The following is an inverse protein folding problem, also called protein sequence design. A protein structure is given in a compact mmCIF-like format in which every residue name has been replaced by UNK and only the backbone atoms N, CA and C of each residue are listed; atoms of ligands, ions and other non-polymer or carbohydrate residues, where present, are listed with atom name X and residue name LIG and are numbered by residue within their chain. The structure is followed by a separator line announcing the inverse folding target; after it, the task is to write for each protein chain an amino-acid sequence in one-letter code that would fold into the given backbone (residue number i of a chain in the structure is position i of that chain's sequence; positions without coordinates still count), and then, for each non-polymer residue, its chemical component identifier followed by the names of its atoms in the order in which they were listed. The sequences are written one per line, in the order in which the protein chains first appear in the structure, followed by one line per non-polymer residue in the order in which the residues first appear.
data_IF_341300711673
#
_entry.id   IF_341300711673
#
_cell.length_a   1.000
_cell.length_b   1.000
_cell.length_c   1.000
_cell.angle_alpha   90.00
_cell.angle_beta   90.00
_cell.angle_gamma   90.00
#
_symmetry.space_group_name_H-M   'P 1'
#
loop_
_entity.id
_entity.type
_entity.pdbx_description
1 polymer ?
#
# COMPACT_ATOMS: atom_id res chain seq x y z
N UNK A 1 52.01 -17.33 8.32
CA UNK A 1 51.71 -17.95 7.11
C UNK A 1 50.23 -19.10 7.30
N UNK A 2 49.60 -18.20 6.92
CA UNK A 2 48.14 -18.82 7.46
C UNK A 2 47.69 -18.24 5.90
N UNK A 3 46.88 -19.98 5.51
CA UNK A 3 46.54 -20.17 4.29
C UNK A 3 44.88 -19.76 4.17
N UNK A 4 44.90 -19.04 3.14
CA UNK A 4 43.59 -18.76 2.51
C UNK A 4 42.71 -20.17 1.80
N UNK A 5 41.60 -20.00 2.55
CA UNK A 5 40.62 -20.84 1.24
C UNK A 5 39.74 -20.53 1.00
N UNK A 6 40.06 -20.06 -0.38
CA UNK A 6 38.97 -19.57 -1.28
C UNK A 6 37.87 -20.18 -1.63
N UNK A 7 36.58 -19.93 -0.96
CA UNK A 7 35.47 -20.86 -2.20
C UNK A 7 34.95 -19.75 -3.07
N UNK A 8 35.21 -20.62 -4.21
CA UNK A 8 34.51 -19.96 -5.53
C UNK A 8 33.12 -20.32 -5.72
N UNK A 9 32.04 -19.37 -6.60
CA UNK A 9 30.94 -19.89 -6.23
C UNK A 9 30.80 -20.65 -7.38
N UNK A 10 29.79 -22.04 -6.75
CA UNK A 10 29.71 -22.86 -7.90
C UNK A 10 28.28 -22.10 -8.80
N UNK A 11 28.62 -22.11 -10.01
CA UNK A 11 27.57 -21.74 -10.96
C UNK A 11 27.02 -22.63 -11.30
N UNK A 12 25.38 -22.53 -10.84
CA UNK A 12 24.44 -23.79 -11.34
C UNK A 12 23.37 -23.15 -12.62
N UNK A 13 23.79 -23.37 -13.32
CA UNK A 13 22.88 -23.48 -14.62
C UNK A 13 22.14 -24.63 -14.79
N UNK A 14 20.82 -24.29 -14.28
CA UNK A 14 19.26 -24.64 -14.13
C UNK A 14 18.71 -23.97 -14.17
N UNK A 15 17.41 -24.15 -15.63
CA UNK A 15 16.84 -24.15 -15.83
C UNK A 15 15.70 -22.47 -15.83
N UNK A 16 16.29 -21.62 -16.92
CA UNK A 16 15.27 -20.38 -16.92
C UNK A 16 14.13 -21.30 -17.64
N UNK A 17 13.44 -21.32 -16.49
CA UNK A 17 11.74 -21.21 -16.42
C UNK A 17 11.35 -20.01 -17.42
N UNK A 18 10.72 -20.41 -18.81
CA UNK A 18 10.13 -19.63 -19.77
C UNK A 18 9.24 -18.50 -18.49
N UNK A 19 9.41 -17.57 -18.73
CA UNK A 19 8.43 -16.73 -18.53
C UNK A 19 7.24 -17.28 -19.06
N UNK A 20 6.37 -17.57 -18.26
CA UNK A 20 4.97 -17.96 -18.41
C UNK A 20 4.69 -16.30 -18.48
N UNK A 21 3.95 -15.81 -20.13
CA UNK A 21 3.16 -14.85 -19.38
C UNK A 21 1.98 -15.01 -19.88
N UNK A 22 1.58 -14.97 -18.39
CA UNK A 22 0.53 -15.33 -17.97
C UNK A 22 -0.19 -13.94 -17.96
N UNK A 23 -0.62 -13.79 -19.29
CA UNK A 23 -1.68 -12.98 -19.80
C UNK A 23 -3.19 -12.42 -19.00
N UNK A 24 -2.76 -11.42 -18.20
CA UNK A 24 -3.46 -11.22 -17.01
C UNK A 24 -5.27 -11.76 -17.72
N UNK A 25 -5.43 -12.68 -16.51
CA UNK A 25 -6.86 -12.92 -16.75
C UNK A 25 -7.53 -11.99 -15.54
N UNK A 26 -8.17 -11.01 -16.13
CA UNK A 26 -8.70 -10.03 -15.03
C UNK A 26 -10.25 -10.43 -14.19
N UNK A 27 -10.79 -11.45 -14.66
CA UNK A 27 -11.90 -12.10 -14.01
C UNK A 27 -11.73 -12.34 -13.19
N UNK A 28 -10.75 -13.36 -13.27
CA UNK A 28 -9.89 -14.16 -12.25
C UNK A 28 -9.54 -13.54 -11.04
N UNK A 29 -9.01 -12.74 -11.75
CA UNK A 29 -8.03 -11.22 -10.43
C UNK A 29 -8.90 -10.84 -9.65
N UNK A 30 -9.90 -10.26 -10.13
CA UNK A 30 -11.37 -10.09 -9.29
C UNK A 30 -11.98 -10.96 -8.48
N UNK A 31 -12.29 -12.20 -9.05
CA UNK A 31 -13.24 -13.15 -8.63
C UNK A 31 -12.09 -13.33 -7.13
N UNK A 32 -11.12 -13.52 -7.61
CA UNK A 32 -9.78 -13.98 -6.33
C UNK A 32 -10.00 -12.86 -5.38
N UNK A 33 -9.85 -11.68 -5.21
CA UNK A 33 -9.35 -10.44 -4.98
C UNK A 33 -10.99 -10.08 -4.44
N UNK A 34 -11.84 -10.73 -4.32
CA UNK A 34 -13.21 -10.68 -3.85
C UNK A 34 -13.68 -11.96 -3.36
N UNK A 35 -13.00 -12.58 -3.25
CA UNK A 35 -13.32 -13.69 -2.46
C UNK A 35 -13.04 -13.99 -1.03
N UNK A 36 -13.93 -14.65 -0.37
CA UNK A 36 -13.77 -14.83 1.48
C UNK A 36 -12.03 -15.20 1.89
N UNK A 37 -11.90 -15.77 0.62
CA UNK A 37 -10.48 -16.49 1.28
C UNK A 37 -9.37 -16.05 1.02
N UNK A 38 -9.54 -14.39 0.10
CA UNK A 38 -8.34 -13.51 -0.08
C UNK A 38 -8.30 -12.79 1.20
N UNK A 39 -7.02 -12.68 1.59
CA UNK A 39 -6.36 -12.22 3.05
C UNK A 39 -7.33 -13.21 4.37
N UNK A 40 -7.57 -14.04 3.83
CA UNK A 40 -8.37 -14.97 5.16
C UNK A 40 -6.83 -15.05 6.23
N UNK A 41 -7.77 -14.75 7.32
CA UNK A 41 -6.55 -15.13 8.78
C UNK A 41 -7.57 -15.81 9.51
N UNK A 42 -6.92 -16.91 9.70
CA UNK A 42 -8.12 -17.53 10.28
C UNK A 42 -7.86 -17.71 12.27
N UNK A 43 -7.31 -17.41 12.75
CA UNK A 43 -6.64 -16.82 14.09
C UNK A 43 -8.10 -16.00 13.69
N UNK A 44 -8.32 -14.90 13.45
CA UNK A 44 -9.40 -14.01 13.06
C UNK A 44 -10.60 -14.50 12.52
N UNK A 45 -10.53 -15.08 11.64
CA UNK A 45 -11.70 -15.03 10.61
C UNK A 45 -12.49 -16.64 10.97
N UNK A 46 -13.18 -16.60 11.86
CA UNK A 46 -13.58 -17.70 12.62
C UNK A 46 -15.18 -17.09 13.29
N UNK A 47 -15.75 -18.25 13.80
CA UNK A 47 -17.49 -17.63 14.20
C UNK A 47 -17.33 -16.91 16.23
N UNK A 48 -16.51 -17.31 16.35
CA UNK A 48 -16.29 -17.56 17.66
C UNK A 48 -15.06 -15.87 17.98
N UNK A 49 -14.97 -15.39 17.26
CA UNK A 49 -14.18 -14.16 17.33
C UNK A 49 -15.23 -12.76 17.72
N UNK A 50 -14.77 -12.47 18.70
CA UNK A 50 -15.89 -11.65 19.42
C UNK A 50 -15.16 -10.25 19.74
N UNK A 51 -15.84 -9.17 20.06
CA UNK A 51 -15.54 -7.56 20.49
C UNK A 51 -14.70 -7.86 21.22
N UNK A 52 -14.88 -8.67 22.45
CA UNK A 52 -13.83 -8.70 23.42
C UNK A 52 -12.43 -9.76 22.81
N UNK A 53 -12.72 -10.32 22.07
CA UNK A 53 -11.59 -10.91 21.49
C UNK A 53 -10.87 -9.82 20.92
N UNK A 54 -11.27 -9.03 20.02
CA UNK A 54 -10.77 -7.98 19.66
C UNK A 54 -10.13 -6.69 20.37
N UNK A 55 -10.95 -6.91 21.34
CA UNK A 55 -10.25 -5.49 22.66
C UNK A 55 -8.80 -6.40 23.51
N UNK A 56 -8.94 -7.48 23.35
CA UNK A 56 -7.94 -8.00 23.97
C UNK A 56 -6.76 -8.69 23.53
N UNK A 57 -6.67 -8.04 22.00
CA UNK A 57 -5.72 -8.23 21.03
C UNK A 57 -4.47 -7.37 21.16
N UNK A 58 -2.93 -8.46 21.00
CA UNK A 58 -2.17 -7.77 21.48
C UNK A 58 -1.93 -6.77 20.29
N UNK A 59 -1.17 -5.45 20.56
CA UNK A 59 -0.60 -4.31 19.16
C UNK A 59 -0.34 -5.13 17.99
N UNK A 60 0.46 -6.47 18.33
CA UNK A 60 0.93 -7.15 16.44
C UNK A 60 0.32 -7.41 16.12
N UNK A 61 -0.67 -7.99 16.82
CA UNK A 61 -2.47 -8.83 16.13
C UNK A 61 -2.96 -7.73 15.53
N UNK A 62 -3.26 -6.66 16.51
CA UNK A 62 -4.05 -5.43 15.66
C UNK A 62 -3.35 -4.92 14.75
N UNK A 63 -2.47 -4.34 14.57
CA UNK A 63 -1.56 -4.23 13.38
C UNK A 63 -1.53 -4.83 12.78
N UNK A 64 -1.77 -6.26 12.28
CA UNK A 64 -2.03 -7.05 11.18
C UNK A 64 -3.22 -7.22 10.61
N UNK A 65 -3.94 -7.20 11.81
CA UNK A 65 -6.00 -6.65 11.05
C UNK A 65 -5.64 -5.54 10.73
N UNK A 66 -5.37 -4.31 10.76
CA UNK A 66 -5.22 -2.99 10.41
C UNK A 66 -4.75 -3.01 8.70
N UNK A 67 -3.10 -4.09 8.28
CA UNK A 67 -2.58 -3.67 7.29
C UNK A 67 -3.70 -4.42 6.06
N UNK A 68 -4.50 -6.28 7.10
CA UNK A 68 -5.36 -6.86 6.25
C UNK A 68 -6.38 -5.71 6.10
N UNK A 69 -6.53 -5.37 6.62
CA UNK A 69 -8.13 -3.98 6.43
C UNK A 69 -8.20 -3.08 5.25
N UNK A 70 -6.24 -2.51 5.18
CA UNK A 70 -6.35 -1.64 4.52
C UNK A 70 -6.17 -2.42 2.94
N UNK A 71 -5.70 -3.45 2.55
CA UNK A 71 -5.90 -4.51 1.50
C UNK A 71 -6.63 -5.04 0.68
N UNK A 72 -7.78 -5.28 2.07
CA UNK A 72 -9.24 -5.78 1.89
C UNK A 72 -10.17 -4.96 0.91
N UNK A 73 -10.67 -4.91 -0.12
CA UNK A 73 -11.27 -4.16 -1.09
C UNK A 73 -12.83 -3.96 -0.79
N UNK A 74 -13.64 -5.09 -0.09
CA UNK A 74 -14.79 -5.10 0.14
C UNK A 74 -15.36 -4.78 1.06
N UNK A 75 -14.87 -4.95 2.47
CA UNK A 75 -15.86 -4.55 3.64
C UNK A 75 -14.82 -4.44 4.83
N UNK A 76 -15.03 -3.48 5.47
CA UNK A 76 -14.09 -3.34 6.72
C UNK A 76 -15.07 -4.10 8.22
N UNK A 77 -14.30 -5.26 8.53
CA UNK A 77 -14.65 -5.82 9.32
C UNK A 77 -14.88 -5.32 10.95
N UNK A 78 -13.70 -4.75 11.33
CA UNK A 78 -12.61 -4.48 12.35
C UNK A 78 -12.89 -2.66 12.33
N UNK A 79 -13.03 -2.13 12.15
CA UNK A 79 -13.49 -0.33 11.48
C UNK A 79 -14.25 -0.01 12.60
N UNK A 80 -15.35 -0.48 13.18
CA UNK A 80 -16.23 -0.88 14.25
C UNK A 80 -15.61 -0.28 15.54
N UNK A 81 -14.45 -1.42 15.49
CA UNK A 81 -13.83 -1.50 17.22
C UNK A 81 -12.71 -0.67 17.30
N UNK A 82 -11.81 -0.02 16.54
CA UNK A 82 -11.13 0.86 16.21
C UNK A 82 -11.88 2.38 16.40
N UNK A 83 -13.12 2.37 16.09
CA UNK A 83 -13.51 3.55 16.77
C UNK A 83 -13.77 3.68 18.02
N UNK A 84 -14.83 2.67 18.61
CA UNK A 84 -14.49 2.31 19.66
C UNK A 84 -13.73 2.47 21.28
N UNK A 85 -11.91 2.13 20.66
CA UNK A 85 -11.20 2.30 21.45
C UNK A 85 -10.11 2.66 20.15
N UNK A 86 -9.80 4.16 20.20
CA UNK A 86 -8.45 4.81 19.30
C UNK A 86 -6.90 4.37 19.75
N UNK A 87 -7.08 4.13 20.76
CA UNK A 87 -5.41 3.40 21.42
C UNK A 87 -5.64 2.45 20.70
N UNK A 88 -5.76 1.35 20.28
CA UNK A 88 -5.79 0.22 19.91
C UNK A 88 -5.07 0.02 18.28
N UNK A 89 -4.84 1.27 17.71
CA UNK A 89 -4.16 1.26 17.11
C UNK A 89 -4.06 2.78 16.15
N UNK A 90 -2.97 3.17 15.78
CA UNK A 90 -2.55 4.33 14.99
C UNK A 90 -2.42 4.38 13.53
N UNK A 91 -2.27 5.05 12.59
CA UNK A 91 -2.06 4.79 11.14
C UNK A 91 -0.91 5.21 11.11
N UNK A 92 0.32 5.13 11.04
CA UNK A 92 1.87 5.34 11.69
C UNK A 92 2.66 4.78 10.03
N UNK A 93 3.10 5.92 9.37
CA UNK A 93 3.83 6.45 8.52
C UNK A 93 4.75 5.44 8.12
N UNK A 94 5.27 5.52 9.20
CA UNK A 94 6.83 4.73 9.10
C UNK A 94 6.67 2.95 9.49
N UNK A 95 5.32 3.08 9.92
CA UNK A 95 5.32 1.76 10.67
C UNK A 95 4.54 0.96 9.03
N UNK A 96 3.80 1.95 8.25
CA UNK A 96 3.31 1.73 6.42
C UNK A 96 4.26 1.23 5.85
N UNK A 97 5.47 2.18 5.63
CA UNK A 97 6.50 1.66 4.65
C UNK A 97 6.90 1.00 5.25
N UNK A 98 7.83 0.58 5.94
CA UNK A 98 8.51 -1.12 6.79
C UNK A 98 7.39 -1.90 6.52
N UNK A 99 5.94 -2.12 6.76
CA UNK A 99 5.68 -3.07 6.32
C UNK A 99 5.02 -3.61 5.03
N UNK A 100 5.38 -2.51 4.23
CA UNK A 100 5.30 -2.28 2.76
C UNK A 100 6.35 -2.83 1.79
N UNK A 101 7.29 -2.26 2.09
CA UNK A 101 8.79 -2.23 2.07
C UNK A 101 9.29 -3.54 2.27
N UNK A 102 8.95 -4.14 2.83
CA UNK A 102 9.63 -5.57 3.11
C UNK A 102 8.69 -6.95 2.80
N UNK A 103 7.60 -6.31 2.03
CA UNK A 103 6.76 -7.42 1.62
C UNK A 103 7.08 -7.46 0.20
N UNK A 104 7.50 -8.29 -0.27
CA UNK A 104 8.03 -8.56 -1.95
C UNK A 104 7.07 -8.74 -2.85
N UNK A 105 5.48 -9.40 -2.16
CA UNK A 105 4.48 -9.06 -3.18
C UNK A 105 3.74 -7.79 -3.36
N UNK A 106 4.38 -6.57 -2.71
CA UNK A 106 4.00 -5.21 -3.20
C UNK A 106 4.97 -4.67 -3.87
N UNK A 107 4.67 -4.26 -4.63
CA UNK A 107 5.64 -3.64 -6.15
C UNK A 107 5.57 -2.17 -5.49
N UNK A 108 4.69 -1.55 -4.57
CA UNK A 108 3.83 -0.20 -4.31
C UNK A 108 3.10 0.12 -3.42
N UNK A 109 3.60 1.16 -2.66
CA UNK A 109 2.43 1.41 -1.69
C UNK A 109 2.93 3.00 -1.46
N UNK A 110 1.45 3.52 -0.96
CA UNK A 110 1.56 5.10 -1.41
C UNK A 110 1.07 5.03 0.21
N UNK A 111 1.08 6.22 0.87
CA UNK A 111 -0.32 6.81 1.91
C UNK A 111 0.62 8.22 2.20
N UNK A 112 -0.92 9.16 1.89
CA UNK A 112 -0.95 10.35 1.65
C UNK A 112 -1.85 10.89 2.95
N UNK A 113 -0.94 12.04 3.48
CA UNK A 113 -1.81 12.26 4.80
C UNK A 113 -0.87 12.79 6.05
N UNK A 114 -1.56 12.79 7.37
CA UNK A 114 -2.87 13.34 7.17
C UNK A 114 -3.48 14.41 6.50
N UNK A 115 -4.25 14.15 5.91
CA UNK A 115 -4.82 15.44 5.43
C UNK A 115 -5.17 16.67 6.78
N UNK A 116 -5.63 17.67 7.04
CA UNK A 116 -5.16 18.86 7.61
C UNK A 116 -7.43 18.83 8.62
N UNK A 117 -7.33 18.13 8.23
CA UNK A 117 -9.10 17.75 8.51
C UNK A 117 -8.99 16.18 9.17
N UNK A 118 -8.70 15.85 10.48
CA UNK A 118 -9.17 14.70 11.35
C UNK A 118 -8.41 12.81 10.82
N UNK A 119 -7.61 13.72 10.69
CA UNK A 119 -6.43 12.46 10.44
C UNK A 119 -7.21 11.37 9.24
N UNK A 120 -6.97 12.28 8.36
CA UNK A 120 -7.54 11.12 6.66
C UNK A 120 -6.19 11.08 5.50
N UNK A 121 -6.30 10.05 5.72
CA UNK A 121 -5.69 9.07 4.77
C UNK A 121 -5.82 8.66 3.03
N UNK A 122 -5.59 8.69 2.27
CA UNK A 122 -5.45 7.77 1.30
C UNK A 122 -4.42 7.33 1.10
N UNK A 123 -4.64 5.66 0.66
CA UNK A 123 -3.73 4.68 0.72
C UNK A 123 -4.01 4.07 -0.27
N UNK A 124 -3.08 3.66 -1.08
CA UNK A 124 -3.03 3.24 -2.52
C UNK A 124 -1.72 1.66 -2.27
N UNK A 125 -1.85 0.75 -2.46
CA UNK A 125 -1.09 -0.54 -2.53
C UNK A 125 -1.42 -1.15 -3.77
N UNK A 126 -0.17 -1.19 -4.56
CA UNK A 126 0.12 -1.74 -5.65
C UNK A 126 0.70 -3.15 -5.85
N UNK A 127 0.19 -4.69 -6.01
CA UNK A 127 0.20 -5.37 -5.83
C UNK A 127 0.00 -6.50 -6.94
N UNK A 128 0.75 -7.93 -6.77
CA UNK A 128 0.24 -8.95 -7.96
C UNK A 128 -0.64 -10.05 -7.88
N UNK A 129 -2.05 -10.08 -8.29
CA UNK A 129 -3.10 -10.94 -7.61
C UNK A 129 -3.57 -11.87 -8.89
N UNK A 130 -3.40 -13.33 -8.82
CA UNK A 130 -3.42 -14.16 -9.89
C UNK A 130 -3.19 -13.74 -10.60
N UNK A 131 -1.75 -13.41 -11.22
CA UNK A 131 -1.01 -12.81 -12.33
C UNK A 131 -1.20 -11.33 -12.96
N UNK A 132 -2.32 -10.70 -12.52
CA UNK A 132 -2.40 -9.44 -12.70
C UNK A 132 -1.35 -8.19 -11.71
N UNK A 133 -1.56 -7.24 -12.06
CA UNK A 133 -0.98 -5.89 -11.09
C UNK A 133 -2.61 -5.64 -10.82
N UNK A 134 -2.86 -5.02 -9.92
CA UNK A 134 -3.70 -4.54 -8.91
C UNK A 134 -3.28 -3.49 -7.85
N UNK A 135 -4.03 -2.28 -8.04
CA UNK A 135 -4.33 -1.15 -7.11
C UNK A 135 -5.13 -0.94 -6.40
N UNK A 136 -4.92 -1.24 -4.96
CA UNK A 136 -5.97 -1.13 -4.55
C UNK A 136 -6.02 0.38 -3.65
N UNK A 137 -7.17 1.06 -3.59
CA UNK A 137 -7.16 2.44 -3.09
C UNK A 137 -8.47 2.38 -1.82
N UNK A 138 -7.92 2.57 -0.54
CA UNK A 138 -8.59 3.02 1.06
C UNK A 138 -8.67 4.24 0.96
N UNK A 139 -9.64 4.66 1.70
CA UNK A 139 -9.82 6.10 2.29
C UNK A 139 -9.66 5.77 3.83
N UNK A 140 -9.49 5.88 4.49
CA UNK A 140 -9.28 6.20 6.11
C UNK A 140 -9.45 7.29 6.46
N UNK A 141 -10.64 7.77 8.07
CA UNK A 141 -11.16 8.97 8.33
C UNK A 141 -11.76 8.75 9.36
N UNK A 142 -11.48 9.48 10.48
CA UNK A 142 -11.80 9.55 11.79
C UNK A 142 -11.80 8.25 12.83
N UNK A 143 -10.66 7.01 12.65
CA UNK A 143 -10.62 6.21 12.61
C UNK A 143 -11.39 4.75 11.99
N UNK A 144 -12.45 5.05 10.46
CA UNK A 144 -12.80 4.53 10.04
C UNK A 144 -12.37 4.47 8.49
N UNK A 145 -12.78 3.21 8.24
CA UNK A 145 -12.44 3.37 6.54
C UNK A 145 -13.70 3.72 5.90
N UNK A 146 -13.97 4.49 4.66
CA UNK A 146 -15.04 5.38 4.39
C UNK A 146 -14.87 5.20 2.93
N UNK A 147 -14.27 4.78 2.20
CA UNK A 147 -14.16 4.28 1.00
C UNK A 147 -13.09 3.40 0.91
N UNK A 148 -13.62 2.18 -0.34
CA UNK A 148 -12.68 1.00 -0.59
C UNK A 148 -12.72 1.21 -2.26
N UNK A 149 -11.94 0.42 -2.83
CA UNK A 149 -11.65 0.80 -4.45
C UNK A 149 -10.76 -0.23 -4.81
N UNK A 150 -10.50 -0.96 -5.79
CA UNK A 150 -9.70 -1.10 -6.84
C UNK A 150 -9.40 -1.16 -8.32
N UNK A 151 -8.70 -1.21 -8.68
CA UNK A 151 -8.04 -1.71 -10.28
C UNK A 151 -7.13 -2.55 -11.04
N UNK A 152 -7.85 -3.04 -11.84
CA UNK A 152 -6.54 -3.54 -12.78
C UNK A 152 -5.90 -2.79 -13.71
N UNK A 153 -4.21 -3.01 -13.10
CA UNK A 153 -3.15 -2.05 -14.29
C UNK A 153 -2.69 -2.55 -14.68
N UNK A 154 -1.74 -1.98 -15.99
CA UNK A 154 -0.73 -2.92 -16.64
C UNK A 154 0.51 -2.15 -16.69
N UNK A 155 1.59 -2.63 -16.79
CA UNK A 155 2.59 -2.80 -16.54
C UNK A 155 3.29 -1.44 -17.15
N UNK A 156 3.07 -0.73 -18.31
CA UNK A 156 2.65 0.58 -18.54
C UNK A 156 2.47 1.70 -17.51
N UNK A 157 1.39 1.41 -16.90
CA UNK A 157 0.38 1.99 -16.25
C UNK A 157 1.21 2.80 -14.67
N UNK A 158 1.93 0.74 -14.20
CA UNK A 158 2.81 1.07 -13.13
C UNK A 158 4.26 1.97 -13.15
N UNK A 159 4.38 1.95 -14.52
CA UNK A 159 5.86 2.42 -15.07
C UNK A 159 5.46 4.32 -15.25
N UNK A 160 4.35 4.63 -15.31
CA UNK A 160 3.81 6.10 -15.47
C UNK A 160 3.58 6.18 -14.31
N UNK A 161 2.88 5.31 -13.20
CA UNK A 161 2.68 6.13 -11.66
C UNK A 161 3.97 6.17 -11.59
N UNK A 162 4.99 5.42 -12.01
CA UNK A 162 6.55 5.83 -11.12
C UNK A 162 7.59 6.85 -11.61
N UNK A 163 7.21 7.02 -13.20
CA UNK A 163 7.70 8.07 -13.94
C UNK A 163 7.24 9.17 -12.67
N UNK A 164 6.23 9.67 -12.21
CA UNK A 164 5.49 10.59 -11.37
C UNK A 164 5.53 10.85 -10.53
N UNK A 165 6.58 9.44 -9.41
CA UNK A 165 6.67 9.63 -8.00
C UNK A 165 8.65 9.75 -8.13
N UNK A 166 9.05 8.97 -9.30
CA UNK A 166 10.55 9.42 -9.59
C UNK A 166 11.12 11.20 -9.62
N UNK A 167 10.09 11.93 -10.23
CA UNK A 167 10.35 13.25 -9.43
C UNK A 167 10.57 13.54 -8.42
N UNK A 168 10.12 13.09 -7.36
CA UNK A 168 10.29 13.10 -6.05
C UNK A 168 11.37 12.44 -5.01
N UNK A 169 11.47 11.35 -6.02
CA UNK A 169 12.51 10.45 -5.56
C UNK A 169 13.63 11.16 -5.30
N UNK A 170 14.29 11.85 -6.08
CA UNK A 170 15.37 12.22 -6.86
C UNK A 170 15.42 13.22 -5.62
N UNK A 171 14.68 14.46 -4.90
CA UNK A 171 14.37 15.11 -4.20
C UNK A 171 13.98 14.42 -2.88
N UNK A 172 14.34 13.83 -1.97
CA UNK A 172 13.72 12.91 -1.08
C UNK A 172 14.17 13.56 0.11
N UNK A 173 13.13 14.05 0.99
CA UNK A 173 13.27 14.41 2.19
C UNK A 173 13.44 12.91 3.18
N UNK A 174 14.28 13.92 4.53
CA UNK A 174 14.92 13.08 5.63
C UNK A 174 13.33 13.27 6.32
N UNK A 175 13.56 12.05 6.52
CA UNK A 175 12.05 12.15 7.97
C UNK A 175 12.26 13.30 8.34
N UNK A 176 11.49 14.62 8.98
CA UNK A 176 10.98 15.46 9.86
C UNK A 176 10.02 14.92 10.59
N UNK A 177 9.94 15.35 11.99
CA UNK A 177 8.95 15.25 13.13
C UNK A 177 8.19 16.10 13.10
N UNK A 178 7.48 16.11 11.74
CA UNK A 178 6.66 17.10 11.85
C UNK A 178 4.99 16.29 11.16
N UNK A 179 4.03 16.98 11.65
CA UNK A 179 2.92 16.36 11.70
C UNK A 179 2.08 17.05 10.19
N UNK A 180 3.25 17.69 9.32
CA UNK A 180 2.28 18.74 8.06
C UNK A 180 2.55 18.25 6.83
N UNK A 181 1.77 17.43 6.83
CA UNK A 181 1.31 17.07 4.96
C UNK A 181 2.68 16.23 4.49
N UNK A 182 2.95 14.74 4.77
CA UNK A 182 3.28 14.41 4.05
C UNK A 182 3.22 12.85 3.08
N UNK A 183 3.14 12.65 2.36
CA UNK A 183 3.25 11.34 1.82
C UNK A 183 4.50 10.54 1.90
N UNK A 184 4.33 9.25 2.12
CA UNK A 184 4.91 8.18 2.06
C UNK A 184 4.62 6.73 0.78
N UNK A 185 5.95 6.55 0.89
CA UNK A 185 6.30 5.83 -0.38
C UNK A 185 7.17 4.70 -0.53
N UNK A 186 6.95 3.37 -0.25
CA UNK A 186 7.04 2.22 -0.24
C UNK A 186 7.39 1.78 -1.36
N UNK A 187 8.53 2.07 -2.06
CA UNK A 187 8.46 1.41 -3.98
C UNK A 187 9.96 0.32 -4.14
N UNK A 188 10.02 -0.78 -3.86
CA UNK A 188 10.69 -1.94 -3.93
C UNK A 188 11.98 -1.50 -5.37
N UNK A 189 11.34 -0.93 -6.08
CA UNK A 189 12.64 -0.55 -7.17
C UNK A 189 13.41 0.53 -6.78
N UNK A 190 12.97 1.34 -5.07
CA UNK A 190 14.03 2.27 -4.26
C UNK A 190 14.45 1.58 -3.32
N UNK A 191 16.25 2.11 -2.99
CA UNK A 191 16.69 1.38 -2.39
C UNK A 191 16.48 1.59 -0.54
N UNK A 192 15.46 2.33 -0.68
CA UNK A 192 14.49 3.04 0.79
C UNK A 192 13.23 3.64 0.62
N UNK A 193 12.60 3.49 1.54
CA UNK A 193 11.02 4.05 1.53
C UNK A 193 11.40 5.91 1.33
N UNK A 194 10.63 6.30 1.16
CA UNK A 194 10.86 7.71 1.16
C UNK A 194 9.92 8.65 1.05
N UNK A 195 9.90 10.34 1.25
CA UNK A 195 8.44 11.42 1.32
C UNK A 195 8.91 11.99 0.61
N UNK A 196 7.82 12.78 0.13
CA UNK A 196 7.32 13.60 -0.71
C UNK A 196 6.74 14.74 0.51
N UNK A 197 6.59 15.94 0.13
CA UNK A 197 6.07 17.12 0.96
C UNK A 197 5.14 17.84 -0.48
N UNK A 198 3.79 16.83 0.01
CA UNK A 198 2.55 17.53 -0.77
C UNK A 198 2.03 18.83 -0.60
N UNK A 199 1.96 19.23 0.24
CA UNK A 199 1.78 20.48 0.82
C UNK A 199 2.79 21.87 -0.19
N UNK A 200 3.87 21.62 0.23
CA UNK A 200 5.07 22.57 -0.57
C UNK A 200 4.80 22.15 -2.28
N UNK A 201 4.76 21.01 -2.56
CA UNK A 201 4.72 20.71 -3.44
C UNK A 201 3.01 21.70 -4.44
N UNK A 202 2.10 21.40 -3.48
CA UNK A 202 0.85 22.20 -4.13
C UNK A 202 0.98 23.50 -4.08
N UNK A 203 1.58 23.85 -3.14
CA UNK A 203 2.07 25.77 -2.96
C UNK A 203 2.74 26.26 -3.60
N UNK A 204 3.76 25.62 -4.11
CA UNK A 204 4.81 26.39 -5.62
C UNK A 204 3.58 26.33 -7.27
N UNK A 205 2.14 27.17 -6.70
CA UNK A 205 1.62 26.69 -8.19
C UNK A 205 2.42 27.38 -9.44
N UNK A 206 2.34 26.60 -10.31
CA UNK A 206 2.78 26.87 -12.12
C UNK A 206 4.35 26.17 -12.14
N UNK A 207 4.96 25.75 -11.06
CA UNK A 207 5.97 25.15 -11.25
C UNK A 207 6.01 23.37 -11.70
N UNK A 208 6.87 22.93 -11.68
CA UNK A 208 7.56 21.49 -12.10
C UNK A 208 6.26 20.38 -10.36
N UNK A 209 7.55 20.93 -9.22
CA UNK A 209 6.27 20.06 -8.75
C UNK A 209 5.08 20.02 -8.72
N UNK A 210 4.48 21.23 -8.49
CA UNK A 210 2.89 21.48 -8.97
C UNK A 210 1.98 20.39 -9.84
N UNK A 211 2.98 20.84 -11.00
CA UNK A 211 2.23 19.97 -12.29
C UNK A 211 2.39 18.46 -11.59
N UNK A 212 3.39 17.84 -11.36
CA UNK A 212 3.63 16.67 -11.28
C UNK A 212 2.62 16.30 -10.36
N UNK A 213 2.10 16.73 -9.41
CA UNK A 213 1.80 16.11 -8.02
C UNK A 213 0.17 16.69 -8.92
N UNK A 214 -0.38 17.21 -9.38
CA UNK A 214 -1.40 17.18 -9.99
C UNK A 214 -2.10 16.61 -10.74
N UNK A 215 -1.08 15.79 -11.73
CA UNK A 215 -0.91 14.67 -12.39
C UNK A 215 -0.86 13.11 -12.10
N UNK A 216 -0.13 13.22 -10.69
CA UNK A 216 -0.05 12.50 -9.86
C UNK A 216 -1.53 12.05 -9.16
N UNK A 217 -2.31 13.31 -8.75
CA UNK A 217 -3.62 12.96 -8.09
C UNK A 217 -4.75 12.46 -9.48
N UNK A 218 -4.08 13.35 -10.95
CA UNK A 218 -5.64 12.86 -12.05
C UNK A 218 -5.26 11.57 -12.10
N UNK A 219 -3.85 10.91 -12.02
CA UNK A 219 -3.75 9.48 -12.58
C UNK A 219 -4.53 8.96 -11.42
N UNK A 220 -3.75 9.15 -10.35
CA UNK A 220 -5.01 7.87 -9.03
C UNK A 220 -6.29 8.28 -8.64
N UNK A 221 -6.76 9.58 -8.97
CA UNK A 221 -8.16 10.07 -9.22
C UNK A 221 -9.26 9.46 -10.08
N UNK A 222 -9.01 9.47 -11.26
CA UNK A 222 -9.59 9.87 -12.44
C UNK A 222 -9.20 8.99 -13.58
N UNK A 223 -7.89 8.61 -13.94
CA UNK A 223 -7.34 7.69 -14.97
C UNK A 223 -7.45 6.43 -15.20
N UNK A 224 -7.99 5.76 -13.72
CA UNK A 224 -7.52 4.43 -13.22
C UNK A 224 -9.26 4.21 -12.91
N UNK A 225 -9.39 3.04 -13.78
CA UNK A 225 -11.01 2.33 -13.94
C UNK A 225 -11.26 1.73 -12.58
N UNK A 226 -11.17 2.77 -11.48
CA UNK A 226 -11.82 1.96 -10.77
C UNK A 226 -12.86 1.19 -10.35
N UNK A 227 -13.08 0.29 -9.51
CA UNK A 227 -14.07 -0.71 -9.32
C UNK A 227 -14.46 -0.45 -7.66
N UNK A 228 -15.80 0.56 -7.74
CA UNK A 228 -15.81 1.39 -5.83
C UNK A 228 -16.49 -0.16 -5.08
N UNK A 229 -16.39 -0.83 -4.35
CA UNK A 229 -16.96 -1.78 -3.75
C UNK A 229 -17.36 -1.24 -2.39
N UNK A 230 -16.86 0.08 -1.41
CA UNK A 230 -16.89 -0.18 -0.05
C UNK A 230 -17.48 1.65 -0.29
N UNK A 231 -18.60 1.96 0.21
CA UNK A 231 -18.79 3.83 0.11
C UNK A 231 -19.45 3.76 1.02
N UNK A 232 -19.02 4.91 2.57
CA UNK A 232 -19.63 5.22 3.77
C UNK A 232 -19.94 6.28 4.16
#
# INVERSE_FOLDING_TARGET
MYLLVGFAPIMAHGQTADPLSTTCDSAQAANHLLSPEYLHLPAFDHSHFTTDSFYSLPLAANRRLWFREIEHPDSTRFTPHWWDRPESYHADQLDFAQHYWLDSTVRLAMQFGPNEDLWAYNIFIVKEVAGCLVVSRSYFRHARFTYKAYALITEPQLLALRQQLGYFAHHRLRPVNTQEHYAIIADHQCPAPYYLDVGAALQERGTLPHRVMLDLFAFLGEELPWVTTYLH
#
